data_IF_129604331446
#
_entry.id   IF_129604331446
#
_cell.length_a   1.000
_cell.length_b   1.000
_cell.length_c   1.000
_cell.angle_alpha   90.00
_cell.angle_beta   90.00
_cell.angle_gamma   90.00
#
_symmetry.space_group_name_H-M   'P 1'
#
loop_
_entity.id
_entity.type
_entity.pdbx_description
1 polymer ?
#
# COMPACT_ATOMS: atom_id res chain seq x y z
N UNK A 1 -16.15 65.55 -13.45
CA UNK A 1 -16.76 64.71 -12.19
C UNK A 1 -17.35 65.05 -10.95
N UNK A 2 -18.70 65.39 -10.37
CA UNK A 2 -18.99 65.78 -8.73
C UNK A 2 -18.62 64.67 -8.23
N UNK A 3 -18.24 65.09 -6.87
CA UNK A 3 -17.71 64.40 -5.79
C UNK A 3 -18.46 62.87 -5.24
N UNK A 4 -19.81 63.42 -5.29
CA UNK A 4 -21.30 62.55 -5.20
C UNK A 4 -20.95 60.76 -6.28
N UNK A 5 -20.82 61.17 -8.24
CA UNK A 5 -20.70 60.11 -9.20
C UNK A 5 -19.03 59.59 -8.38
N UNK A 6 -18.19 60.26 -7.66
CA UNK A 6 -16.75 59.63 -7.63
C UNK A 6 -17.34 58.28 -6.53
N UNK A 7 -17.96 58.92 -5.09
CA UNK A 7 -17.72 58.07 -4.14
C UNK A 7 -18.84 56.96 -4.76
N UNK A 8 -19.96 56.99 -5.33
CA UNK A 8 -20.92 56.13 -6.00
C UNK A 8 -19.55 54.80 -6.46
N UNK A 9 -18.53 55.43 -7.34
CA UNK A 9 -18.25 54.51 -8.49
C UNK A 9 -17.29 53.44 -7.72
N UNK A 10 -16.26 54.13 -6.58
CA UNK A 10 -15.35 53.94 -5.59
C UNK A 10 -16.80 52.78 -4.99
N UNK A 11 -17.58 53.15 -4.43
CA UNK A 11 -18.55 51.76 -3.51
C UNK A 11 -18.97 50.84 -4.71
N UNK A 12 -18.98 51.36 -5.82
CA UNK A 12 -19.67 49.82 -6.75
C UNK A 12 -18.30 49.17 -6.93
N UNK A 13 -16.95 49.68 -7.52
CA UNK A 13 -16.00 48.69 -7.55
C UNK A 13 -15.48 48.17 -6.66
N UNK A 14 -15.35 48.66 -4.89
CA UNK A 14 -15.42 47.56 -3.95
C UNK A 14 -16.66 46.29 -4.06
N UNK A 15 -17.99 46.42 -3.75
CA UNK A 15 -18.35 45.94 -4.00
C UNK A 15 -18.57 44.68 -4.97
N UNK A 16 -18.09 44.79 -6.65
CA UNK A 16 -18.08 43.89 -7.44
C UNK A 16 -16.12 43.29 -6.82
N UNK A 17 -15.34 44.09 -6.16
CA UNK A 17 -14.34 42.93 -5.82
C UNK A 17 -14.50 42.20 -4.59
N UNK A 18 -15.34 42.89 -3.41
CA UNK A 18 -15.51 41.72 -2.94
C UNK A 18 -16.69 40.20 -2.99
N UNK A 19 -17.79 40.91 -4.34
CA UNK A 19 -18.50 39.66 -4.65
C UNK A 19 -17.38 38.73 -5.86
N UNK A 20 -16.58 39.08 -6.25
CA UNK A 20 -15.05 38.72 -7.09
C UNK A 20 -14.17 37.45 -5.87
N UNK A 21 -14.19 38.16 -4.74
CA UNK A 21 -13.01 37.98 -3.94
C UNK A 21 -14.06 36.30 -3.29
N UNK A 22 -15.38 36.60 -2.95
CA UNK A 22 -16.34 35.57 -2.26
C UNK A 22 -16.40 34.50 -3.55
N UNK A 23 -16.96 34.59 -5.39
CA UNK A 23 -17.08 33.89 -5.67
C UNK A 23 -15.08 32.81 -6.08
N UNK A 24 -14.29 33.80 -6.12
CA UNK A 24 -13.10 33.06 -5.81
C UNK A 24 -12.74 32.03 -4.54
N UNK A 25 -13.28 32.11 -3.33
CA UNK A 25 -13.08 31.47 -2.07
C UNK A 25 -13.88 30.33 -2.79
N UNK A 26 -15.02 30.72 -3.18
CA UNK A 26 -15.64 29.49 -2.82
C UNK A 26 -15.59 28.34 -3.96
N UNK A 27 -14.71 28.87 -5.16
CA UNK A 27 -13.85 27.84 -5.71
C UNK A 27 -13.42 27.14 -5.22
N UNK A 28 -12.27 28.12 -4.79
CA UNK A 28 -11.11 27.56 -4.36
C UNK A 28 -11.23 26.47 -2.54
N UNK A 29 -12.22 27.11 -2.30
CA UNK A 29 -12.49 25.73 -0.59
C UNK A 29 -13.03 24.34 -1.58
N UNK A 30 -14.25 24.43 -2.35
CA UNK A 30 -14.51 23.23 -3.08
C UNK A 30 -13.68 22.69 -3.75
N UNK A 31 -12.61 23.38 -4.39
CA UNK A 31 -11.47 22.47 -5.10
C UNK A 31 -10.51 21.98 -4.18
N UNK A 32 -10.78 22.56 -2.79
CA UNK A 32 -9.39 22.16 -2.11
C UNK A 32 -10.08 20.90 -1.00
N UNK A 33 -11.37 21.50 -0.55
CA UNK A 33 -11.79 20.14 -0.47
C UNK A 33 -11.29 18.83 -1.32
N UNK A 34 -11.56 18.81 -1.75
CA UNK A 34 -11.90 17.20 -3.27
C UNK A 34 -10.66 17.12 -3.42
N UNK A 35 -9.59 17.81 -3.66
CA UNK A 35 -7.65 17.49 -3.64
C UNK A 35 -7.47 16.77 -2.25
N UNK A 36 -7.81 17.13 -1.26
CA UNK A 36 -7.75 16.79 0.53
C UNK A 36 -8.25 15.70 0.32
N UNK A 37 -9.49 15.29 -0.08
CA UNK A 37 -9.56 14.17 0.26
C UNK A 37 -9.18 13.29 -0.99
N UNK A 38 -8.79 13.90 -1.94
CA UNK A 38 -8.41 12.59 -2.48
C UNK A 38 -7.03 12.02 -2.54
N UNK A 39 -6.36 13.26 -1.74
CA UNK A 39 -4.61 12.84 -0.97
C UNK A 39 -4.84 12.00 -0.07
N UNK A 40 -5.85 12.04 1.18
CA UNK A 40 -6.24 11.67 2.61
C UNK A 40 -6.24 9.75 1.90
N UNK A 41 -7.27 10.00 0.93
CA UNK A 41 -8.06 8.84 1.06
C UNK A 41 -6.99 7.82 0.08
N UNK A 42 -6.07 8.14 -0.98
CA UNK A 42 -5.31 7.60 -1.33
C UNK A 42 -4.08 6.89 -0.78
N UNK A 43 -3.63 8.10 0.33
CA UNK A 43 -2.40 7.89 1.62
C UNK A 43 -2.80 7.15 2.22
N UNK A 44 -4.33 6.96 2.96
CA UNK A 44 -4.91 5.92 3.92
C UNK A 44 -4.76 4.62 2.76
N UNK A 45 -5.20 4.70 1.88
CA UNK A 45 -4.79 3.28 1.58
C UNK A 45 -3.60 2.52 0.95
N UNK A 46 -2.77 3.66 0.70
CA UNK A 46 -1.47 2.92 0.54
C UNK A 46 -1.16 2.37 2.10
N UNK A 47 -1.15 3.51 2.65
CA UNK A 47 -0.72 2.73 3.88
C UNK A 47 -1.36 1.79 4.41
N UNK A 48 -2.63 1.28 4.30
CA UNK A 48 -3.25 -0.08 4.74
C UNK A 48 -2.98 -1.08 3.70
N UNK A 49 -2.77 -0.58 3.02
CA UNK A 49 -1.88 -1.84 1.72
C UNK A 49 -1.03 -1.88 2.59
N UNK A 50 0.37 -1.55 2.94
CA UNK A 50 1.20 -1.78 3.19
C UNK A 50 1.45 -2.13 4.13
N UNK A 51 -0.03 -2.05 5.57
CA UNK A 51 -0.13 -3.00 6.48
C UNK A 51 -0.73 -4.11 6.86
N UNK A 52 -1.09 -4.44 5.37
CA UNK A 52 -1.34 -5.58 4.98
C UNK A 52 -0.88 -6.66 4.45
N UNK A 53 0.29 -6.13 3.66
CA UNK A 53 1.51 -6.86 3.31
C UNK A 53 2.44 -7.24 4.68
N UNK A 54 2.84 -6.87 4.92
CA UNK A 54 3.10 -6.92 6.97
C UNK A 54 2.86 -7.97 7.08
N UNK A 55 1.10 -7.59 7.15
CA UNK A 55 0.55 -8.90 7.81
C UNK A 55 0.74 -10.33 7.62
N UNK A 56 0.14 -10.25 5.89
CA UNK A 56 0.34 -11.63 5.44
C UNK A 56 1.42 -11.90 4.72
N UNK A 57 2.95 -11.48 5.28
CA UNK A 57 4.10 -11.94 5.24
C UNK A 57 4.38 -12.55 6.79
N UNK A 58 3.79 -12.12 7.37
CA UNK A 58 4.25 -12.39 8.31
C UNK A 58 3.47 -14.28 9.08
N UNK A 59 1.94 -13.48 8.49
CA UNK A 59 1.16 -14.72 8.25
C UNK A 59 1.34 -16.21 7.90
N UNK A 60 1.77 -15.82 6.41
CA UNK A 60 2.55 -17.06 5.70
C UNK A 60 4.02 -17.76 6.48
N UNK A 61 4.79 -16.90 7.00
CA UNK A 61 6.20 -17.37 7.77
C UNK A 61 5.55 -18.18 8.61
N UNK A 62 4.67 -17.94 9.61
CA UNK A 62 3.86 -18.76 10.52
C UNK A 62 3.27 -19.89 10.23
N UNK A 63 2.65 -20.14 9.10
CA UNK A 63 2.18 -20.84 8.20
C UNK A 63 3.41 -22.00 7.67
N UNK A 64 4.19 -21.49 7.39
CA UNK A 64 5.11 -22.38 6.49
C UNK A 64 6.16 -22.86 7.78
N UNK A 65 5.88 -22.07 9.51
CA UNK A 65 6.75 -22.73 10.15
C UNK A 65 5.68 -23.60 10.74
N UNK A 66 4.27 -23.87 11.21
CA UNK A 66 3.71 -24.71 11.29
C UNK A 66 3.56 -26.02 10.29
N UNK A 67 4.12 -25.95 8.46
CA UNK A 67 4.53 -27.01 8.31
C UNK A 67 5.42 -27.84 8.55
N UNK A 68 6.41 -26.87 8.51
CA UNK A 68 7.63 -27.83 9.08
C UNK A 68 7.48 -28.60 10.27
N UNK A 69 6.43 -28.38 11.92
CA UNK A 69 6.43 -28.90 12.68
C UNK A 69 5.92 -29.77 12.41
N UNK A 70 4.59 -29.84 11.55
CA UNK A 70 3.97 -30.70 11.17
C UNK A 70 2.96 -30.76 9.63
N UNK A 71 3.94 -31.71 8.81
CA UNK A 71 3.77 -32.07 7.43
C UNK A 71 2.86 -32.09 7.08
N UNK A 72 1.80 -33.12 8.01
CA UNK A 72 0.33 -33.24 7.82
C UNK A 72 -0.80 -32.02 8.06
N UNK A 73 -0.25 -30.67 8.17
CA UNK A 73 -0.94 -29.86 8.60
C UNK A 73 -1.49 -29.26 6.99
N UNK A 74 -2.55 -29.70 6.50
CA UNK A 74 -3.28 -29.29 5.21
C UNK A 74 -3.44 -27.61 5.15
N UNK A 75 -4.31 -27.46 6.57
CA UNK A 75 -4.57 -25.90 6.07
C UNK A 75 -3.41 -24.99 6.36
N UNK A 76 -2.33 -25.03 7.38
CA UNK A 76 -1.01 -24.63 7.26
C UNK A 76 -0.68 -24.39 6.05
N UNK A 77 -0.24 -25.62 4.91
CA UNK A 77 -0.09 -25.34 3.31
C UNK A 77 -1.00 -24.54 2.87
N UNK A 78 -2.19 -24.37 3.04
CA UNK A 78 -3.12 -23.14 2.30
C UNK A 78 -3.17 -22.45 2.53
N UNK A 79 -3.19 -22.14 3.99
CA UNK A 79 -2.84 -20.83 4.10
C UNK A 79 -1.24 -20.03 4.07
N UNK A 80 -0.50 -21.01 4.21
CA UNK A 80 1.26 -20.28 3.43
C UNK A 80 0.62 -19.61 1.85
N UNK A 81 0.14 -20.73 1.37
CA UNK A 81 -0.26 -20.24 -0.28
C UNK A 81 -0.87 -18.64 -0.14
N UNK A 82 -2.15 -19.09 0.25
CA UNK A 82 -3.10 -18.18 0.40
C UNK A 82 -2.40 -16.90 0.76
N UNK A 83 -1.35 -16.56 1.99
CA UNK A 83 -1.37 -15.20 2.10
C UNK A 83 -0.22 -14.84 1.43
N UNK A 84 0.64 -15.55 0.48
CA UNK A 84 1.26 -15.11 -0.58
C UNK A 84 0.89 -14.78 -1.29
N UNK A 85 -0.47 -15.12 -1.94
CA UNK A 85 -1.49 -14.54 -2.92
C UNK A 85 -2.02 -13.12 -2.75
N UNK A 86 -2.18 -13.01 -1.31
CA UNK A 86 -2.82 -11.94 -0.74
C UNK A 86 -1.99 -10.36 -0.85
N UNK A 87 -0.71 -11.15 -0.45
CA UNK A 87 -0.01 -9.81 -0.06
C UNK A 87 0.74 -9.50 -1.57
N UNK A 88 0.84 -10.24 -2.69
CA UNK A 88 0.67 -9.69 -3.82
C UNK A 88 -0.11 -9.07 -4.55
N UNK A 89 -1.34 -9.47 -4.42
CA UNK A 89 -2.36 -8.58 -4.88
C UNK A 89 -2.74 -7.23 -3.92
N UNK A 90 -2.07 -6.71 -2.84
CA UNK A 90 -1.86 -5.65 -2.15
C UNK A 90 -0.64 -5.34 -2.28
N UNK A 91 0.65 -5.76 -2.57
CA UNK A 91 1.54 -5.32 -3.56
C UNK A 91 0.86 -4.45 -4.58
N UNK A 92 0.20 -4.78 -5.42
CA UNK A 92 0.11 -4.54 -6.46
C UNK A 92 -0.99 -3.26 -6.40
N UNK A 93 -1.97 -3.31 -5.89
CA UNK A 93 -2.92 -1.65 -5.38
C UNK A 93 -1.70 -1.15 -4.79
N UNK A 94 -0.61 -1.33 -4.31
CA UNK A 94 -0.04 0.04 -3.67
C UNK A 94 1.14 0.47 -5.03
N UNK A 95 1.16 -0.43 -6.19
CA UNK A 95 1.61 -0.29 -7.10
C UNK A 95 0.99 0.80 -8.08
N UNK A 96 -0.63 0.74 -7.88
CA UNK A 96 -1.47 1.84 -8.80
C UNK A 96 -1.72 3.50 -8.05
N UNK A 97 -1.69 3.34 -6.80
CA UNK A 97 -1.74 4.16 -5.49
C UNK A 97 -0.92 5.35 -5.32
N UNK A 98 0.56 4.56 -5.37
CA UNK A 98 2.49 5.21 -5.44
C UNK A 98 3.02 5.38 -6.39
N UNK A 99 3.02 6.33 -7.51
CA UNK A 99 3.77 6.46 -8.39
C UNK A 99 5.03 7.05 -8.21
N UNK A 100 5.19 7.40 -7.15
CA UNK A 100 6.40 7.85 -6.54
C UNK A 100 7.48 6.74 -5.93
N UNK A 101 6.86 5.83 -5.55
CA UNK A 101 7.32 4.50 -4.75
C UNK A 101 7.29 3.05 -6.18
N UNK A 102 6.73 3.70 -7.06
CA UNK A 102 6.86 2.10 -8.29
C UNK A 102 7.49 1.37 -8.39
N UNK A 103 8.69 1.98 -8.29
CA UNK A 103 9.93 1.17 -9.00
C UNK A 103 10.30 0.08 -7.75
N UNK A 104 10.20 0.87 -6.90
CA UNK A 104 10.99 -0.01 -5.45
C UNK A 104 9.43 -1.04 -4.73
N UNK A 105 8.14 -0.39 -5.20
CA UNK A 105 6.95 -1.50 -5.13
C UNK A 105 7.14 -2.84 -6.11
N UNK A 106 7.89 -2.23 -7.48
CA UNK A 106 7.49 -3.51 -8.27
C UNK A 106 8.68 -4.30 -7.84
N UNK A 107 9.68 -3.93 -7.53
CA UNK A 107 10.84 -4.76 -6.69
C UNK A 107 10.65 -5.72 -6.02
N UNK A 108 9.76 -5.01 -4.94
CA UNK A 108 9.33 -5.92 -3.84
C UNK A 108 8.15 -7.11 -4.68
N UNK A 109 7.67 -6.58 -5.44
CA UNK A 109 6.36 -7.44 -6.12
C UNK A 109 7.35 -8.69 -6.71
N UNK A 110 8.33 -8.19 -7.51
CA UNK A 110 8.99 -9.26 -8.52
C UNK A 110 9.58 -10.39 -7.33
N UNK A 111 10.66 -9.55 -5.49
CA UNK A 111 10.66 -10.53 -5.19
C UNK A 111 9.84 -11.71 -4.33
N UNK A 112 8.58 -10.73 -4.38
CA UNK A 112 7.79 -11.47 -3.95
C UNK A 112 7.31 -12.81 -4.24
N UNK A 113 7.30 -12.75 -5.83
CA UNK A 113 6.41 -13.49 -6.93
C UNK A 113 7.92 -14.67 -6.42
N UNK A 114 9.47 -14.30 -6.49
CA UNK A 114 10.21 -15.35 -6.66
C UNK A 114 10.24 -16.47 -5.05
N UNK A 115 10.18 -15.53 -3.96
CA UNK A 115 9.79 -16.14 -2.90
C UNK A 115 8.30 -17.38 -2.90
N UNK A 116 7.44 -17.51 -3.98
CA UNK A 116 6.74 -18.37 -3.93
C UNK A 116 7.08 -19.44 -4.03
N UNK A 117 8.61 -19.49 -5.26
CA UNK A 117 8.92 -21.17 -5.63
C UNK A 117 9.79 -21.47 -4.00
N UNK A 118 10.45 -20.78 -3.31
CA UNK A 118 10.89 -21.08 -1.87
C UNK A 118 9.97 -21.82 -1.27
N UNK A 119 9.13 -20.95 -0.79
CA UNK A 119 7.62 -21.45 0.07
C UNK A 119 7.49 -22.92 -0.61
N UNK A 120 7.21 -23.24 -1.68
CA UNK A 120 6.65 -24.29 -2.15
C UNK A 120 7.99 -25.59 -2.12
N UNK A 121 8.81 -25.05 -2.38
CA UNK A 121 10.05 -26.36 -2.05
C UNK A 121 10.13 -26.35 -0.68
N UNK A 122 9.88 -25.44 0.16
CA UNK A 122 10.14 -25.93 1.85
C UNK A 122 9.33 -26.31 1.85
N UNK A 123 7.85 -26.54 1.24
CA UNK A 123 6.84 -27.38 1.75
C UNK A 123 6.93 -28.65 1.17
N UNK A 124 7.08 -28.67 -0.23
CA UNK A 124 7.62 -30.16 -0.69
C UNK A 124 9.00 -31.39 0.12
N UNK A 125 9.86 -30.25 0.29
CA UNK A 125 11.12 -30.84 1.24
C UNK A 125 10.73 -31.69 2.32
N UNK A 126 9.54 -30.92 3.31
CA UNK A 126 9.02 -30.73 4.42
C UNK A 126 8.32 -32.07 4.46
N UNK A 127 7.09 -32.67 3.30
CA UNK A 127 6.35 -33.57 2.57
C UNK A 127 7.88 -34.82 2.73
N UNK A 128 8.53 -34.69 1.90
CA UNK A 128 9.55 -35.60 1.54
C UNK A 128 10.36 -35.93 3.11
N UNK A 129 10.09 -35.58 3.74
CA UNK A 129 10.87 -36.01 5.31
C UNK A 129 12.77 -35.32 4.81
N UNK A 130 13.10 -34.24 3.84
CA UNK A 130 14.44 -33.79 3.51
C UNK A 130 15.20 -32.99 4.65
N UNK A 131 14.99 -33.20 5.91
CA UNK A 131 15.62 -31.97 6.86
C UNK A 131 16.78 -31.50 6.98
N UNK A 132 17.31 -31.99 6.11
CA UNK A 132 18.93 -31.46 6.06
C UNK A 132 19.00 -30.39 4.58
N UNK A 133 18.04 -30.72 3.22
CA UNK A 133 18.56 -29.45 2.64
C UNK A 133 17.42 -28.29 2.98
N UNK A 134 16.39 -28.62 3.91
CA UNK A 134 15.80 -27.46 4.40
C UNK A 134 16.44 -26.71 5.43
N UNK A 135 17.27 -27.06 6.11
CA UNK A 135 18.31 -25.72 6.65
C UNK A 135 18.82 -25.06 5.94
N UNK A 136 19.19 -25.27 4.96
CA UNK A 136 19.67 -24.63 4.00
C UNK A 136 19.23 -23.88 3.53
N UNK A 137 18.06 -24.04 2.51
CA UNK A 137 16.93 -23.12 2.17
C UNK A 137 16.34 -22.38 3.10
N UNK A 138 16.23 -22.23 4.50
CA UNK A 138 15.94 -21.47 5.52
C UNK A 138 16.99 -20.03 5.77
N UNK A 139 18.33 -20.12 5.27
CA UNK A 139 19.39 -19.31 5.57
C UNK A 139 18.40 -17.97 4.86
N UNK A 140 18.20 -17.60 3.79
CA UNK A 140 18.02 -16.55 3.35
C UNK A 140 16.71 -15.71 4.12
N UNK A 141 15.66 -16.72 4.55
CA UNK A 141 14.38 -16.17 5.49
C UNK A 141 15.27 -15.83 6.89
N UNK A 142 16.52 -16.15 7.60
CA UNK A 142 16.72 -15.49 9.30
C UNK A 142 17.86 -14.49 8.80
N UNK A 143 17.88 -14.10 7.69
CA UNK A 143 18.89 -13.08 7.05
C UNK A 143 18.40 -12.02 6.94
N UNK A 144 17.07 -12.63 6.85
CA UNK A 144 15.91 -11.04 6.22
C UNK A 144 15.37 -10.27 7.11
N UNK A 145 15.43 -10.93 8.19
CA UNK A 145 14.85 -10.03 9.66
C UNK A 145 15.61 -9.40 10.09
N UNK A 146 17.02 -9.09 9.77
CA UNK A 146 18.24 -8.02 10.51
C UNK A 146 18.73 -6.51 10.24
N UNK A 147 17.26 -6.40 8.99
CA UNK A 147 17.63 -4.89 8.54
C UNK A 147 15.73 -4.07 8.86
#
# INVERSE_FOLDING_TARGET
MTIMRLIHLVNAVTVITLLGLFVLFYFTEKSSENTIREIIERDFKLFSSLQEIKTDATQMIASVRNVIINPKDEKSKQNAIKYHEEALKDINDAITLSKENAEELKKLSKQWQDLQKEVKEIISLTEQGKKMKLSENLKPLQNSGET
#
